data_IF_841100447226
#
_entry.id   IF_841100447226
#
_cell.length_a   1.000
_cell.length_b   1.000
_cell.length_c   1.000
_cell.angle_alpha   90.00
_cell.angle_beta   90.00
_cell.angle_gamma   90.00
#
_symmetry.space_group_name_H-M   'P 1'
#
loop_
_entity.id
_entity.type
_entity.pdbx_description
1 polymer ?
#
# COMPACT_ATOMS: atom_id res chain seq x y z
N UNK A 1 -10.30 -87.63 -25.23
CA UNK A 1 -8.89 -87.31 -24.58
C UNK A 1 -8.71 -85.83 -25.53
N UNK A 2 -8.55 -84.76 -24.54
CA UNK A 2 -7.79 -83.49 -25.12
C UNK A 2 -6.41 -83.92 -26.32
N UNK A 3 -6.59 -82.63 -27.25
CA UNK A 3 -5.44 -82.07 -27.49
C UNK A 3 -6.09 -80.71 -28.47
N UNK A 4 -5.99 -79.88 -27.03
CA UNK A 4 -6.13 -78.19 -27.83
C UNK A 4 -4.88 -77.92 -27.95
N UNK A 5 -4.84 -77.89 -29.69
CA UNK A 5 -2.90 -77.15 -30.02
C UNK A 5 -3.46 -75.84 -29.68
N UNK A 6 -2.80 -75.13 -28.69
CA UNK A 6 -2.97 -74.06 -28.64
C UNK A 6 -2.06 -72.99 -29.50
N UNK A 7 -2.54 -73.06 -30.67
CA UNK A 7 -1.81 -71.45 -31.45
C UNK A 7 -0.84 -70.24 -30.90
N UNK A 8 -0.22 -70.87 -30.38
CA UNK A 8 0.44 -69.01 -29.98
C UNK A 8 0.86 -68.77 -31.40
N UNK A 9 -0.03 -67.40 -31.47
CA UNK A 9 -0.28 -66.38 -32.43
C UNK A 9 1.50 -65.69 -32.31
N UNK A 10 2.27 -66.51 -33.42
CA UNK A 10 3.48 -65.51 -33.25
C UNK A 10 3.29 -64.05 -33.91
N UNK A 11 3.63 -63.04 -32.59
CA UNK A 11 2.80 -61.79 -32.81
C UNK A 11 4.68 -61.69 -33.49
N UNK A 12 4.69 -60.61 -34.58
CA UNK A 12 5.38 -60.42 -35.33
C UNK A 12 6.43 -59.54 -33.75
N UNK A 13 7.38 -58.95 -34.06
CA UNK A 13 8.51 -58.54 -33.02
C UNK A 13 7.90 -57.08 -32.72
N UNK A 14 7.52 -56.45 -34.10
CA UNK A 14 7.16 -55.00 -34.28
C UNK A 14 5.90 -54.72 -33.35
N UNK A 15 5.24 -55.49 -33.38
CA UNK A 15 3.88 -54.71 -33.18
C UNK A 15 3.91 -54.81 -31.31
N UNK A 16 4.92 -55.42 -30.69
CA UNK A 16 4.41 -55.22 -29.40
C UNK A 16 5.64 -54.05 -29.23
N UNK A 17 6.47 -52.94 -29.97
CA UNK A 17 7.21 -52.44 -29.62
C UNK A 17 6.26 -51.12 -30.02
N UNK A 18 5.52 -51.04 -30.88
CA UNK A 18 4.60 -50.35 -31.36
C UNK A 18 3.26 -49.74 -30.12
N UNK A 19 2.99 -51.18 -29.78
CA UNK A 19 1.86 -50.54 -28.14
C UNK A 19 2.68 -50.29 -27.53
N UNK A 20 3.89 -50.95 -27.13
CA UNK A 20 4.86 -50.17 -25.88
C UNK A 20 4.88 -48.53 -26.18
N UNK A 21 5.41 -48.05 -27.27
CA UNK A 21 5.38 -46.82 -27.82
C UNK A 21 3.89 -45.88 -27.63
N UNK A 22 3.06 -46.74 -28.09
CA UNK A 22 1.71 -46.20 -27.63
C UNK A 22 1.55 -45.81 -26.38
N UNK A 23 1.47 -46.89 -25.80
CA UNK A 23 1.43 -46.97 -24.16
C UNK A 23 2.40 -45.81 -23.52
N UNK A 24 3.23 -45.59 -23.97
CA UNK A 24 4.39 -44.85 -23.59
C UNK A 24 3.81 -43.01 -24.15
N UNK A 25 3.60 -42.96 -25.02
CA UNK A 25 2.88 -41.52 -25.68
C UNK A 25 1.72 -41.46 -25.17
N UNK A 26 0.40 -42.63 -24.47
CA UNK A 26 -0.50 -42.36 -23.48
C UNK A 26 -0.58 -41.59 -22.74
N UNK A 27 0.45 -42.32 -21.67
CA UNK A 27 0.78 -41.90 -20.36
C UNK A 27 1.37 -40.43 -20.32
N UNK A 28 2.00 -40.12 -20.90
CA UNK A 28 2.76 -38.71 -21.18
C UNK A 28 1.39 -38.33 -21.71
N UNK A 29 0.57 -38.10 -22.69
CA UNK A 29 -0.50 -37.42 -23.02
C UNK A 29 -1.32 -37.18 -21.54
N UNK A 30 -1.42 -38.39 -20.59
CA UNK A 30 -2.19 -38.27 -19.32
C UNK A 30 -1.53 -38.05 -18.28
N UNK A 31 -0.57 -37.27 -18.57
CA UNK A 31 0.47 -36.57 -17.50
C UNK A 31 1.38 -37.24 -16.57
N UNK A 32 1.76 -38.88 -16.97
CA UNK A 32 2.68 -39.49 -15.89
C UNK A 32 3.99 -39.49 -17.29
N UNK A 33 4.68 -38.77 -16.17
CA UNK A 33 6.09 -37.86 -16.89
C UNK A 33 6.85 -39.28 -16.76
N UNK A 34 6.60 -40.05 -15.34
CA UNK A 34 7.14 -40.86 -14.57
C UNK A 34 7.28 -42.27 -15.80
N UNK A 35 6.94 -42.78 -17.24
CA UNK A 35 6.80 -43.44 -18.08
C UNK A 35 7.86 -43.68 -18.57
N UNK A 36 8.69 -44.76 -19.06
CA UNK A 36 10.27 -45.13 -19.60
C UNK A 36 9.89 -46.15 -21.03
N UNK A 37 10.77 -45.79 -21.41
CA UNK A 37 10.59 -46.42 -22.86
C UNK A 37 11.99 -47.77 -22.76
N UNK A 38 11.56 -48.75 -23.36
CA UNK A 38 13.25 -49.72 -23.05
C UNK A 38 14.18 -49.06 -24.24
N UNK A 39 15.06 -48.75 -23.60
CA UNK A 39 16.58 -47.80 -24.70
C UNK A 39 17.50 -49.33 -25.27
N UNK A 40 17.06 -50.40 -25.11
CA UNK A 40 17.94 -51.51 -25.08
C UNK A 40 17.64 -52.14 -26.55
N UNK A 41 16.83 -51.32 -27.14
CA UNK A 41 16.48 -52.37 -28.66
C UNK A 41 17.44 -51.51 -29.51
N UNK A 42 17.98 -52.42 -30.45
CA UNK A 42 18.61 -51.79 -31.61
C UNK A 42 17.93 -50.96 -33.06
N UNK A 43 18.55 -49.95 -33.67
CA UNK A 43 17.60 -49.49 -34.43
C UNK A 43 16.96 -48.36 -33.99
N UNK A 44 15.82 -48.31 -34.91
CA UNK A 44 14.66 -47.14 -35.60
C UNK A 44 14.37 -46.87 -34.13
N UNK A 45 13.80 -48.37 -33.54
CA UNK A 45 13.01 -47.96 -32.00
C UNK A 45 13.76 -47.72 -30.94
N UNK A 46 15.13 -47.85 -30.68
CA UNK A 46 16.29 -47.76 -29.74
C UNK A 46 16.09 -45.86 -29.79
N UNK A 47 16.41 -46.01 -31.02
CA UNK A 47 16.71 -44.28 -31.20
C UNK A 47 15.07 -43.35 -30.92
N UNK A 48 14.44 -43.93 -31.20
CA UNK A 48 12.85 -43.22 -30.81
C UNK A 48 12.55 -43.66 -29.23
N UNK A 49 12.93 -44.28 -28.58
CA UNK A 49 13.34 -44.72 -26.94
C UNK A 49 13.95 -43.74 -26.44
N UNK A 50 14.82 -43.26 -26.81
CA UNK A 50 16.26 -42.27 -26.36
C UNK A 50 15.44 -41.06 -26.58
N UNK A 51 15.10 -40.68 -28.03
CA UNK A 51 14.33 -39.19 -28.11
C UNK A 51 13.12 -39.30 -27.10
N UNK A 52 12.18 -40.14 -26.92
CA UNK A 52 10.79 -39.88 -26.31
C UNK A 52 11.48 -40.37 -24.69
N UNK A 53 12.28 -40.75 -23.92
CA UNK A 53 12.56 -40.62 -22.68
C UNK A 53 13.57 -39.49 -22.15
N UNK A 54 14.24 -38.84 -23.51
CA UNK A 54 14.58 -37.21 -23.30
C UNK A 54 13.73 -36.42 -23.35
N UNK A 55 12.57 -36.84 -24.22
CA UNK A 55 11.32 -35.41 -23.81
C UNK A 55 10.45 -35.65 -22.78
N UNK A 56 10.34 -37.10 -22.43
CA UNK A 56 9.84 -37.13 -20.68
C UNK A 56 10.54 -36.72 -19.63
N UNK A 57 12.09 -36.88 -19.60
CA UNK A 57 12.64 -36.14 -19.31
C UNK A 57 12.14 -34.45 -18.76
N UNK A 58 12.35 -34.03 -19.80
CA UNK A 58 12.39 -32.45 -19.96
C UNK A 58 10.90 -31.89 -19.34
N UNK A 59 9.86 -32.85 -19.96
CA UNK A 59 8.72 -32.45 -19.96
C UNK A 59 8.41 -32.57 -17.96
N UNK A 60 8.88 -33.37 -17.51
CA UNK A 60 8.99 -33.93 -15.71
C UNK A 60 9.73 -32.34 -15.05
N UNK A 61 10.75 -32.13 -15.81
CA UNK A 61 11.65 -31.22 -14.79
C UNK A 61 10.74 -29.88 -15.29
N UNK A 62 10.60 -29.09 -16.50
CA UNK A 62 9.95 -28.50 -16.53
C UNK A 62 8.34 -27.73 -15.90
N UNK A 63 7.75 -29.45 -15.55
CA UNK A 63 6.32 -29.23 -15.00
C UNK A 63 6.75 -29.06 -13.38
N UNK A 64 7.86 -30.01 -13.08
CA UNK A 64 8.22 -29.92 -11.46
C UNK A 64 8.51 -27.88 -11.02
N UNK A 65 9.29 -27.43 -11.74
CA UNK A 65 9.80 -25.97 -12.02
C UNK A 65 8.89 -25.36 -12.06
N UNK A 66 8.04 -25.39 -12.84
CA UNK A 66 6.29 -24.53 -12.60
C UNK A 66 5.86 -24.69 -11.83
N UNK A 67 5.84 -25.85 -11.41
CA UNK A 67 4.43 -26.20 -10.04
C UNK A 67 5.65 -25.46 -8.79
N UNK A 68 6.70 -25.65 -8.82
CA UNK A 68 7.44 -24.83 -7.80
C UNK A 68 7.47 -23.73 -7.54
N UNK A 69 7.74 -23.13 -8.76
CA UNK A 69 7.58 -21.40 -9.24
C UNK A 69 6.18 -21.11 -8.53
N UNK A 70 4.93 -21.71 -8.78
CA UNK A 70 3.87 -21.69 -8.53
C UNK A 70 3.49 -21.50 -6.91
N UNK A 71 4.12 -22.32 -6.63
CA UNK A 71 3.91 -22.49 -5.13
C UNK A 71 4.69 -21.49 -4.09
N UNK A 72 6.09 -21.18 -4.95
CA UNK A 72 6.92 -20.04 -3.71
C UNK A 72 6.23 -18.96 -3.91
N UNK A 73 6.17 -18.01 -5.25
CA UNK A 73 5.73 -17.05 -5.24
C UNK A 73 3.95 -16.65 -5.50
N UNK A 74 3.13 -17.54 -5.54
CA UNK A 74 1.75 -17.53 -5.42
C UNK A 74 1.25 -17.91 -4.06
N UNK A 75 1.76 -19.01 -3.62
CA UNK A 75 1.06 -19.45 -2.58
C UNK A 75 2.16 -19.26 -1.29
N UNK A 76 3.25 -19.27 -0.78
CA UNK A 76 4.08 -18.97 0.22
C UNK A 76 4.61 -17.55 0.15
N UNK A 77 4.32 -17.04 -0.50
CA UNK A 77 4.81 -15.39 -0.82
C UNK A 77 6.12 -15.25 -1.08
N UNK A 78 7.44 -16.11 -0.78
CA UNK A 78 8.57 -15.94 -1.38
C UNK A 78 8.79 -15.63 -2.71
N UNK A 79 8.93 -14.14 -2.93
CA UNK A 79 8.97 -13.66 -3.74
C UNK A 79 10.35 -13.70 -4.33
N UNK A 80 10.44 -14.06 -6.04
CA UNK A 80 11.84 -14.30 -6.36
C UNK A 80 12.32 -15.23 -7.21
N UNK A 81 11.44 -16.71 -6.76
CA UNK A 81 11.28 -17.93 -7.36
C UNK A 81 11.73 -17.65 -8.82
N UNK A 82 12.32 -18.39 -9.72
CA UNK A 82 12.95 -18.70 -11.27
C UNK A 82 13.13 -20.12 -11.47
N UNK A 83 12.26 -19.99 -12.69
CA UNK A 83 12.73 -21.81 -13.26
C UNK A 83 13.66 -21.93 -13.52
N UNK A 84 14.43 -23.31 -13.54
CA UNK A 84 15.35 -23.43 -14.18
C UNK A 84 15.56 -24.53 -14.70
N UNK A 85 15.38 -24.94 -15.85
CA UNK A 85 14.96 -25.85 -16.41
C UNK A 85 16.53 -26.31 -17.31
N UNK A 86 17.30 -26.94 -16.98
CA UNK A 86 18.55 -27.55 -17.90
C UNK A 86 18.26 -28.02 -19.62
N UNK A 87 19.43 -27.34 -20.38
CA UNK A 87 19.66 -27.63 -21.80
C UNK A 87 18.24 -27.52 -22.32
N UNK A 88 16.83 -26.42 -22.12
CA UNK A 88 16.00 -26.03 -23.06
C UNK A 88 16.61 -25.57 -24.05
N UNK A 89 16.02 -25.39 -25.42
CA UNK A 89 16.27 -24.82 -26.58
C UNK A 89 15.08 -24.33 -27.65
N UNK A 90 14.78 -23.15 -28.26
CA UNK A 90 13.56 -23.01 -29.02
C UNK A 90 12.28 -22.75 -28.00
N UNK A 91 11.10 -23.24 -28.32
CA UNK A 91 9.99 -22.99 -27.33
C UNK A 91 10.07 -23.11 -26.06
N UNK A 92 11.01 -23.88 -25.92
CA UNK A 92 11.08 -24.96 -23.76
C UNK A 92 11.50 -23.25 -23.57
N UNK A 93 12.71 -23.18 -24.04
CA UNK A 93 13.02 -21.69 -23.68
C UNK A 93 12.55 -20.51 -23.71
N UNK A 94 11.46 -20.22 -24.75
CA UNK A 94 10.67 -19.33 -24.51
C UNK A 94 10.09 -19.29 -23.86
N UNK A 95 9.29 -20.45 -22.87
CA UNK A 95 8.30 -20.84 -21.93
C UNK A 95 8.85 -20.74 -20.61
N UNK A 96 10.14 -21.39 -20.60
CA UNK A 96 10.72 -21.01 -19.09
C UNK A 96 11.04 -19.23 -18.41
N UNK A 97 11.62 -18.73 -19.77
CA UNK A 97 12.02 -17.10 -20.34
C UNK A 97 10.54 -16.24 -19.57
N UNK A 98 9.67 -16.89 -20.40
CA UNK A 98 8.04 -16.08 -20.17
C UNK A 98 7.57 -16.81 -18.67
N UNK A 99 7.42 -17.34 -17.96
CA UNK A 99 7.75 -17.93 -16.79
C UNK A 99 8.36 -17.40 -15.58
N UNK A 100 9.57 -17.16 -15.91
CA UNK A 100 10.78 -16.59 -14.94
C UNK A 100 10.14 -14.69 -15.38
N UNK A 101 9.62 -14.27 -16.56
CA UNK A 101 9.36 -12.94 -16.69
C UNK A 101 7.69 -12.59 -16.20
N UNK A 102 6.95 -13.55 -15.88
CA UNK A 102 5.98 -13.12 -14.92
C UNK A 102 6.09 -13.32 -13.70
N UNK A 103 6.85 -14.01 -12.96
CA UNK A 103 7.06 -14.47 -12.21
C UNK A 103 8.17 -13.41 -11.01
N UNK A 104 8.88 -12.41 -12.06
CA UNK A 104 10.01 -11.77 -11.90
C UNK A 104 9.22 -10.18 -12.01
N UNK A 105 8.50 -9.89 -12.75
CA UNK A 105 7.58 -8.92 -12.91
C UNK A 105 6.57 -8.82 -11.72
N UNK A 106 6.19 -9.85 -11.34
CA UNK A 106 4.83 -9.80 -10.29
C UNK A 106 5.73 -9.38 -8.87
N UNK A 107 7.18 -9.99 -8.68
CA UNK A 107 8.23 -10.01 -7.75
C UNK A 107 8.20 -8.85 -7.38
N UNK A 108 8.56 -8.03 -8.51
CA UNK A 108 9.66 -6.89 -8.37
C UNK A 108 8.08 -5.92 -8.23
N UNK A 109 6.75 -5.74 -8.73
CA UNK A 109 5.93 -4.85 -8.35
C UNK A 109 5.13 -4.72 -7.04
N UNK A 110 5.49 -6.28 -6.02
CA UNK A 110 4.92 -6.40 -5.08
C UNK A 110 5.59 -6.08 -3.83
N UNK A 111 6.93 -6.63 -4.48
CA UNK A 111 7.72 -6.02 -3.48
C UNK A 111 7.85 -4.57 -2.99
N UNK A 112 8.22 -3.59 -4.54
CA UNK A 112 7.83 -2.72 -4.30
C UNK A 112 7.16 -1.49 -3.50
N UNK A 113 5.72 -1.83 -3.65
CA UNK A 113 4.20 -1.92 -3.21
C UNK A 113 4.36 -2.38 -1.65
N UNK A 114 5.13 -3.41 -1.25
CA UNK A 114 5.52 -3.83 0.16
C UNK A 114 6.10 -2.77 0.97
N UNK A 115 7.64 -2.46 0.07
CA UNK A 115 8.45 -1.24 1.01
C UNK A 115 7.76 0.31 0.55
N UNK A 116 7.06 0.36 0.33
CA UNK A 116 6.45 1.75 0.34
C UNK A 116 5.29 1.81 1.29
N UNK A 117 4.33 0.83 1.45
CA UNK A 117 3.54 0.77 2.29
C UNK A 117 4.49 0.57 3.99
N UNK A 118 5.67 0.30 3.98
CA UNK A 118 6.44 -0.10 5.07
C UNK A 118 7.31 1.00 5.70
N UNK A 119 7.19 2.26 4.80
CA UNK A 119 8.23 3.06 4.66
C UNK A 119 6.53 4.27 5.45
N UNK A 120 5.95 4.98 4.60
CA UNK A 120 4.58 5.12 5.25
C UNK A 120 4.08 4.84 6.98
N UNK A 121 3.93 3.14 7.20
CA UNK A 121 3.83 2.69 8.53
C UNK A 121 5.23 3.62 9.21
N UNK A 122 6.08 3.49 8.85
CA UNK A 122 7.25 4.32 10.16
C UNK A 122 7.01 6.31 9.74
N UNK A 123 5.83 6.26 8.83
CA UNK A 123 6.17 7.86 8.52
C UNK A 123 6.91 8.76 7.28
N UNK A 124 7.46 7.41 7.07
CA UNK A 124 8.08 8.40 5.62
C UNK A 124 7.24 8.66 4.49
N UNK A 125 6.84 9.53 4.17
CA UNK A 125 5.52 9.82 2.94
C UNK A 125 6.21 10.31 1.85
N UNK A 126 8.04 10.43 1.65
CA UNK A 126 8.40 10.85 0.67
C UNK A 126 8.56 9.47 -0.59
N UNK A 127 8.60 8.25 0.26
CA UNK A 127 9.01 6.89 -0.79
C UNK A 127 7.60 6.55 -1.94
N UNK A 128 7.83 6.70 -3.03
CA UNK A 128 6.56 6.26 -4.05
C UNK A 128 6.79 4.86 -4.32
N UNK A 129 5.64 4.42 -5.14
CA UNK A 129 5.86 2.85 -5.98
C UNK A 129 6.58 3.46 -6.99
N UNK A 130 7.76 3.25 -7.98
CA UNK A 130 8.42 3.36 -8.94
C UNK A 130 8.42 2.22 -10.42
N UNK A 131 7.94 1.15 -9.60
CA UNK A 131 7.98 0.07 -10.82
C UNK A 131 7.65 0.53 -12.13
N UNK A 132 7.81 0.05 -13.29
CA UNK A 132 7.08 -0.26 -14.10
C UNK A 132 6.13 -1.37 -14.07
N UNK A 133 4.52 -0.93 -14.41
CA UNK A 133 3.05 -1.26 -14.18
C UNK A 133 2.48 -1.33 -15.10
N UNK A 134 1.33 -2.55 -15.43
CA UNK A 134 0.33 -2.28 -16.43
C UNK A 134 -0.37 -2.92 -15.63
N UNK A 135 -2.19 -2.66 -16.18
CA UNK A 135 -3.26 -2.63 -16.02
C UNK A 135 -3.44 -2.70 -14.51
N UNK A 136 -4.21 -3.77 -14.17
CA UNK A 136 -4.79 -3.84 -12.46
C UNK A 136 -3.34 -3.04 -11.49
N UNK A 137 -2.27 -3.67 -11.75
CA UNK A 137 -0.94 -3.61 -10.62
C UNK A 137 -0.79 -2.00 -10.89
N UNK A 138 -0.55 -1.49 -12.08
CA UNK A 138 -0.63 0.18 -12.56
C UNK A 138 -1.60 0.77 -11.71
N UNK A 139 -3.47 0.47 -11.44
CA UNK A 139 -4.22 0.62 -10.91
C UNK A 139 -3.85 0.99 -8.95
N UNK A 140 -3.49 -0.41 -9.25
CA UNK A 140 -2.83 -0.68 -7.68
C UNK A 140 -1.67 0.62 -7.32
N UNK A 141 -0.49 0.62 -8.07
CA UNK A 141 0.59 1.72 -7.78
C UNK A 141 0.26 3.83 -7.78
N UNK A 142 -1.05 3.55 -8.62
CA UNK A 142 -1.66 5.10 -8.67
C UNK A 142 -2.41 4.94 -7.79
N UNK A 143 -3.35 4.25 -6.69
CA UNK A 143 -3.92 4.04 -5.45
C UNK A 143 -2.92 4.66 -4.82
N UNK A 144 -2.00 3.58 -4.67
CA UNK A 144 -1.05 3.25 -3.37
C UNK A 144 -0.48 4.94 -2.90
N UNK A 145 0.21 5.24 -4.47
CA UNK A 145 1.22 6.55 -4.63
C UNK A 145 -0.13 8.07 -4.23
N UNK A 146 -1.36 8.26 -4.66
CA UNK A 146 -2.22 9.32 -4.24
C UNK A 146 -2.24 8.70 -2.96
N UNK A 147 -2.68 7.84 -2.30
CA UNK A 147 -2.51 7.47 -0.96
C UNK A 147 -1.77 8.46 -0.17
N UNK A 148 -0.36 8.04 -0.59
CA UNK A 148 0.95 8.53 0.39
C UNK A 148 0.66 10.20 -0.44
N UNK A 149 0.44 10.79 -1.13
CA UNK A 149 0.34 12.22 -1.62
C UNK A 149 -0.76 12.58 -0.96
N UNK A 150 -1.75 12.51 -0.45
CA UNK A 150 -2.71 12.64 0.55
C UNK A 150 -2.65 12.86 1.95
N UNK A 151 -1.76 12.03 2.48
CA UNK A 151 -0.75 11.82 3.52
C UNK A 151 -0.09 12.67 3.96
N UNK A 152 1.08 12.49 2.87
CA UNK A 152 1.99 14.21 2.88
C UNK A 152 1.50 15.59 3.05
N UNK A 153 0.59 15.84 2.04
CA UNK A 153 -0.23 17.03 2.20
C UNK A 153 -0.95 17.34 3.09
N UNK A 154 -1.40 16.20 3.45
CA UNK A 154 -2.53 16.43 5.11
C UNK A 154 -0.74 16.73 6.12
N UNK A 155 -0.21 15.95 6.31
CA UNK A 155 0.79 16.09 7.30
C UNK A 155 1.73 17.70 7.18
N UNK A 156 2.14 18.26 5.75
CA UNK A 156 2.93 19.26 5.74
C UNK A 156 1.76 20.22 6.67
N UNK A 157 0.65 20.37 6.26
CA UNK A 157 -0.47 21.35 6.07
C UNK A 157 -0.89 21.55 7.52
N UNK A 158 -1.49 20.43 8.24
CA UNK A 158 -1.65 20.24 10.02
C UNK A 158 -0.31 20.78 10.90
N UNK A 159 0.85 20.44 10.00
CA UNK A 159 2.17 20.86 10.74
C UNK A 159 2.32 22.46 10.51
N UNK A 160 2.26 23.10 9.05
CA UNK A 160 1.81 24.45 9.04
C UNK A 160 0.79 24.82 10.27
N UNK A 161 -0.35 24.88 10.02
CA UNK A 161 -1.52 25.12 11.00
C UNK A 161 -0.49 25.02 11.96
N UNK A 162 -0.10 24.15 12.64
CA UNK A 162 -0.16 24.38 14.55
C UNK A 162 1.14 25.13 14.48
N UNK A 163 2.35 25.46 13.36
CA UNK A 163 3.56 26.46 13.54
C UNK A 163 2.66 27.71 13.56
N UNK A 164 1.66 28.01 12.48
CA UNK A 164 1.52 29.65 12.50
C UNK A 164 0.55 29.91 13.90
N UNK A 165 -0.67 29.14 13.92
CA UNK A 165 -1.12 29.70 15.22
C UNK A 165 -0.94 29.27 15.84
N UNK A 166 -0.12 28.11 16.43
CA UNK A 166 0.21 27.76 17.91
C UNK A 166 1.91 28.20 18.50
N UNK A 167 2.25 28.70 17.45
CA UNK A 167 4.17 28.97 17.49
C UNK A 167 4.42 29.95 17.38
N UNK A 168 3.76 30.50 16.09
CA UNK A 168 3.50 31.98 15.62
C UNK A 168 2.78 32.93 16.07
N UNK A 169 1.96 32.37 16.43
CA UNK A 169 0.45 33.41 17.02
C UNK A 169 0.12 34.20 15.39
N UNK A 170 0.46 33.56 14.58
CA UNK A 170 -0.64 34.15 13.22
C UNK A 170 -1.49 33.33 12.86
N UNK A 171 -2.60 34.28 13.77
CA UNK A 171 -3.93 33.41 13.86
C UNK A 171 -4.60 33.73 12.22
N UNK A 172 -5.68 32.41 12.10
CA UNK A 172 -6.26 32.51 10.89
C UNK A 172 -6.19 31.81 10.10
N UNK A 173 -5.20 31.08 10.56
CA UNK A 173 -4.36 30.11 9.03
C UNK A 173 -5.26 28.93 9.30
N UNK A 174 -5.10 28.74 8.47
CA UNK A 174 -5.93 27.07 7.72
C UNK A 174 -5.62 26.08 6.95
N UNK A 175 -5.88 24.82 7.31
CA UNK A 175 -5.39 23.34 6.38
C UNK A 175 -6.24 23.46 4.67
N UNK A 176 -5.36 23.55 4.20
CA UNK A 176 -5.96 23.21 2.65
C UNK A 176 -5.43 22.16 1.89
N UNK A 177 -5.81 21.02 2.08
CA UNK A 177 -5.65 19.63 1.59
C UNK A 177 -6.47 19.56 -0.07
N UNK A 178 -5.89 19.62 -1.03
CA UNK A 178 -6.71 19.53 -2.55
C UNK A 178 -6.83 17.72 -2.46
N UNK A 179 -7.78 17.74 -2.61
CA UNK A 179 -8.63 16.40 -3.44
C UNK A 179 -9.05 15.38 -2.12
N UNK A 180 -9.22 15.76 -0.85
CA UNK A 180 -9.42 15.34 -0.14
C UNK A 180 -10.16 14.94 -0.01
N UNK A 181 -11.19 13.63 0.39
CA UNK A 181 -12.80 13.28 0.95
C UNK A 181 -12.59 12.07 1.74
N UNK A 182 -14.21 12.13 2.63
CA UNK A 182 -13.92 10.68 3.87
C UNK A 182 -13.45 11.49 4.62
N UNK A 183 -12.96 11.22 5.58
CA UNK A 183 -12.51 10.81 6.38
C UNK A 183 -11.13 11.75 6.56
N UNK A 184 -10.50 12.33 5.39
CA UNK A 184 -9.37 12.87 5.19
C UNK A 184 -10.04 14.46 5.16
N UNK A 185 -11.39 14.76 4.46
CA UNK A 185 -12.09 16.02 5.11
C UNK A 185 -12.24 16.53 6.06
N UNK A 186 -13.18 15.55 7.15
CA UNK A 186 -13.49 15.48 8.21
C UNK A 186 -12.54 15.77 8.83
N UNK A 187 -11.17 15.51 8.98
CA UNK A 187 -9.94 15.40 9.90
C UNK A 187 -9.87 17.17 9.35
N UNK A 188 -9.51 17.55 8.09
CA UNK A 188 -8.93 18.80 7.67
C UNK A 188 -10.07 19.90 8.44
N UNK A 189 -11.25 19.50 8.42
CA UNK A 189 -12.36 20.47 9.08
C UNK A 189 -12.50 20.71 10.46
N UNK A 190 -12.05 19.16 10.93
CA UNK A 190 -11.90 19.67 12.20
C UNK A 190 -10.35 20.67 13.07
N UNK A 191 -9.34 20.23 12.66
CA UNK A 191 -8.60 21.34 12.19
C UNK A 191 -8.39 22.89 12.13
N UNK A 192 -9.08 23.01 11.29
CA UNK A 192 -9.91 24.46 11.13
C UNK A 192 -10.78 24.75 11.77
N UNK A 193 -11.70 23.90 12.30
CA UNK A 193 -12.56 24.55 13.25
C UNK A 193 -11.75 24.80 14.87
N UNK A 194 -10.70 23.99 15.35
CA UNK A 194 -9.98 24.42 16.22
C UNK A 194 -9.20 25.52 16.00
N UNK A 195 -8.53 25.74 14.49
CA UNK A 195 -7.91 27.07 14.42
C UNK A 195 -8.50 28.07 14.55
N UNK A 196 -9.90 28.07 14.11
CA UNK A 196 -10.34 28.83 13.84
C UNK A 196 -10.80 29.44 14.82
N UNK A 197 -11.71 28.48 16.29
CA UNK A 197 -11.94 28.93 17.84
C UNK A 197 -10.96 29.64 18.18
N UNK A 198 -9.68 29.30 18.17
CA UNK A 198 -8.38 29.59 18.95
C UNK A 198 -8.42 31.14 18.56
N UNK A 199 -8.37 31.26 16.86
CA UNK A 199 -7.89 32.85 16.32
C UNK A 199 -9.28 33.82 16.87
N UNK A 200 -10.29 33.24 16.92
CA UNK A 200 -11.65 33.83 17.43
C UNK A 200 -11.44 34.50 18.81
N UNK A 201 -11.00 33.77 19.64
CA UNK A 201 -11.13 33.97 21.25
C UNK A 201 -9.74 34.58 21.62
N UNK A 202 -8.74 34.14 21.10
CA UNK A 202 -7.60 35.12 20.95
C UNK A 202 -7.43 36.76 20.58
N UNK A 203 -8.10 36.85 19.73
CA UNK A 203 -8.00 38.45 18.89
C UNK A 203 -8.98 39.04 19.65
N UNK A 204 -10.06 38.17 20.20
CA UNK A 204 -11.17 39.30 21.05
C UNK A 204 -10.67 39.45 22.19
N UNK A 205 -9.83 38.80 22.99
CA UNK A 205 -8.90 38.73 24.31
C UNK A 205 -7.74 40.05 23.70
N UNK A 206 -7.07 40.06 22.52
CA UNK A 206 -6.00 41.14 22.80
C UNK A 206 -7.06 42.23 22.33
N UNK A 207 -8.12 42.49 21.30
CA UNK A 207 -8.99 43.96 21.46
C UNK A 207 -9.33 44.73 22.96
N UNK A 208 -9.86 43.47 23.53
CA UNK A 208 -10.12 44.18 24.87
C UNK A 208 -9.26 44.52 25.81
N UNK A 209 -7.86 43.76 25.60
CA UNK A 209 -7.09 44.37 26.54
C UNK A 209 -6.47 45.13 26.13
N UNK A 210 -5.99 46.12 24.55
CA UNK A 210 -5.71 46.94 24.36
C UNK A 210 -6.91 48.22 24.45
N UNK A 211 -7.95 47.63 24.66
CA UNK A 211 -9.02 48.98 24.53
C UNK A 211 -8.59 49.30 26.05
N UNK A 212 -8.79 48.14 26.87
CA UNK A 212 -8.19 48.58 28.56
C UNK A 212 -7.39 49.17 28.74
N UNK A 213 -6.06 48.93 27.87
CA UNK A 213 -4.62 49.82 28.16
C UNK A 213 -4.57 51.49 27.34
N UNK A 214 -5.79 51.67 26.55
CA UNK A 214 -6.30 53.07 26.02
C UNK A 214 -7.16 53.84 26.73
N UNK A 215 -7.50 53.31 27.82
CA UNK A 215 -8.78 54.06 29.10
C UNK A 215 -10.15 53.42 28.72
N UNK A 216 -10.26 52.62 27.35
CA UNK A 216 -11.52 52.50 27.11
C UNK A 216 -12.44 50.82 27.93
N UNK A 217 -12.56 51.56 29.40
CA UNK A 217 -13.10 49.64 29.79
C UNK A 217 -14.94 49.99 29.31
N UNK A 218 -15.81 50.04 28.76
CA UNK A 218 -16.49 49.91 28.33
C UNK A 218 -16.66 48.19 27.59
N UNK A 219 -15.20 48.22 26.89
CA UNK A 219 -15.38 46.65 25.81
C UNK A 219 -15.20 45.66 26.78
N UNK A 220 -16.06 44.60 26.44
CA UNK A 220 -16.19 43.27 27.04
C UNK A 220 -15.42 42.19 26.29
N UNK A 221 -14.65 41.00 26.49
CA UNK A 221 -14.90 39.93 25.98
C UNK A 221 -16.27 39.30 25.66
N UNK A 222 -16.67 39.10 24.22
CA UNK A 222 -18.26 38.44 24.24
C UNK A 222 -18.35 37.14 23.24
N UNK A 223 -16.98 37.06 22.95
CA UNK A 223 -17.08 35.27 22.56
C UNK A 223 -16.94 34.11 22.78
N UNK A 224 -17.84 32.79 22.66
CA UNK A 224 -18.23 31.72 22.82
C UNK A 224 -16.85 31.11 23.40
N UNK A 225 -16.74 30.58 24.46
CA UNK A 225 -15.54 30.08 25.42
C UNK A 225 -16.21 28.96 26.56
N UNK A 226 -14.88 28.15 26.15
CA UNK A 226 -15.56 27.21 27.10
C UNK A 226 -13.66 26.78 28.09
N UNK A 227 -13.80 25.82 28.92
CA UNK A 227 -12.70 25.52 29.53
C UNK A 227 -11.49 26.17 30.09
N UNK A 228 -10.65 26.64 29.84
CA UNK A 228 -9.65 27.34 29.98
C UNK A 228 -9.77 28.72 29.66
N UNK A 229 -10.10 28.38 28.39
CA UNK A 229 -10.69 29.90 27.59
C UNK A 229 -11.71 30.89 28.75
N UNK A 230 -12.61 30.08 28.87
CA UNK A 230 -14.00 30.44 29.74
C UNK A 230 -13.26 31.38 31.00
N UNK A 231 -12.72 30.75 31.81
CA UNK A 231 -11.74 31.29 32.78
C UNK A 231 -11.26 32.27 32.60
N UNK A 232 -10.31 32.47 31.75
CA UNK A 232 -9.45 33.66 31.02
C UNK A 232 -10.69 35.33 30.61
N UNK A 233 -11.69 34.69 29.83
CA UNK A 233 -12.77 35.64 29.46
C UNK A 233 -13.31 36.17 30.51
N UNK A 234 -13.83 35.38 31.56
CA UNK A 234 -14.30 36.09 32.84
C UNK A 234 -13.50 36.42 33.80
N UNK A 235 -11.71 35.86 34.08
CA UNK A 235 -11.15 36.85 34.50
C UNK A 235 -10.52 38.57 34.39
N UNK A 236 -10.59 38.28 32.66
CA UNK A 236 -10.44 39.45 31.87
C UNK A 236 -11.61 40.88 32.17
N UNK A 237 -13.15 39.77 32.01
CA UNK A 237 -14.09 40.60 32.02
C UNK A 237 -14.05 41.35 33.41
N UNK A 238 -13.98 40.55 34.35
CA UNK A 238 -13.97 40.59 35.98
C UNK A 238 -12.94 41.99 36.18
N UNK A 239 -11.58 41.83 35.42
CA UNK A 239 -10.48 43.06 35.77
C UNK A 239 -11.03 44.46 34.89
N UNK A 240 -11.79 44.53 34.14
CA UNK A 240 -12.46 45.36 33.55
C UNK A 240 -13.20 45.88 34.08
N UNK A 241 -14.30 45.21 34.89
CA UNK A 241 -15.36 46.07 36.00
C UNK A 241 -14.75 46.86 37.20
N UNK A 242 -13.33 45.90 37.64
CA UNK A 242 -12.96 46.80 38.59
C UNK A 242 -12.06 47.83 38.46
N UNK A 243 -11.55 47.76 37.16
CA UNK A 243 -11.23 49.13 36.73
C UNK A 243 -12.00 50.19 36.57
N UNK A 244 -13.22 50.10 35.77
CA UNK A 244 -14.01 50.73 35.36
C UNK A 244 -14.77 51.69 36.74
N UNK A 245 -15.07 50.68 37.69
CA UNK A 245 -15.60 51.05 39.37
C UNK A 245 -14.15 52.09 39.78
N UNK A 246 -13.07 51.83 40.03
CA UNK A 246 -11.98 52.43 40.52
C UNK A 246 -11.93 53.75 40.04
N UNK A 247 -11.85 53.72 38.30
CA UNK A 247 -11.82 55.06 37.92
C UNK A 247 -13.54 55.99 37.60
N UNK A 248 -14.52 55.75 38.06
CA UNK A 248 -15.86 56.33 38.26
C UNK A 248 -15.27 56.84 39.85
N UNK A 249 -14.73 56.20 41.11
CA UNK A 249 -14.59 56.52 42.35
C UNK A 249 -13.53 57.44 42.64
N UNK A 250 -12.50 57.43 41.82
CA UNK A 250 -11.66 58.54 41.34
C UNK A 250 -12.14 59.83 41.03
N UNK A 251 -13.12 59.90 40.27
CA UNK A 251 -13.51 61.12 39.79
C UNK A 251 -14.46 61.49 40.50
N UNK A 252 -14.93 60.62 41.67
CA UNK A 252 -16.18 61.24 42.27
C UNK A 252 -15.14 61.98 43.72
N UNK A 253 -14.19 61.52 44.09
CA UNK A 253 -13.22 61.41 44.75
C UNK A 253 -12.76 63.11 44.64
N UNK A 254 -11.99 63.31 43.24
CA UNK A 254 -11.80 64.43 42.61
C UNK A 254 -12.65 65.43 42.50
N UNK A 255 -13.41 65.18 42.48
CA UNK A 255 -14.95 66.06 42.89
C UNK A 255 -15.62 66.55 44.11
N UNK A 256 -15.37 66.03 45.00
CA UNK A 256 -15.48 66.27 46.46
C UNK A 256 -14.12 66.77 46.91
N UNK A 257 -13.48 66.62 46.54
CA UNK A 257 -11.67 67.03 47.15
C UNK A 257 -11.18 68.72 47.03
N UNK A 258 -11.79 68.82 45.43
CA UNK A 258 -11.73 70.11 44.54
C UNK A 258 -12.91 71.17 45.37
N UNK A 259 -13.49 71.21 45.81
CA UNK A 259 -14.87 71.82 46.42
C UNK A 259 -14.59 72.16 47.80
#
# INVERSE_FOLDING_TARGET
MNSRTTEAVDRAPGDQELRQLLAGLTAVRDGDFGTRLPSDGEGLLGDIATVFNGMVDQLSVFTSEVTRVAREVGTEGTLGGQAEVPGVSGTWADLTDSVNAMAGNLTTQVRDIAQVATAVAKGDLSQKIDVPARGEILQLKETVNTMVDQLSSFAAEVTRVAREVGSEGRLGGQAQVPGVGGVWRDLTDSVNFMAGNLTSQVRNVAQVTTAVAQGDLSQKITVDARGEILELKNTINTMVDQLSGFADEVTRVAREVGT
#
